data_IF_879129764127
#
_entry.id   IF_879129764127
#
_cell.length_a   1.000
_cell.length_b   1.000
_cell.length_c   1.000
_cell.angle_alpha   90.00
_cell.angle_beta   90.00
_cell.angle_gamma   90.00
#
_symmetry.space_group_name_H-M   'P 1'
#
loop_
_entity.id
_entity.type
_entity.pdbx_description
1 polymer ?
#
# COMPACT_ATOMS: atom_id res chain seq x y z
N UNK A 1 -27.09 -8.98 36.56
CA UNK A 1 -27.03 -8.90 35.17
C UNK A 1 -25.64 -7.97 34.89
N UNK A 2 -24.70 -9.34 34.41
CA UNK A 2 -23.40 -9.24 34.53
C UNK A 2 -22.66 -8.30 33.52
N UNK A 3 -22.16 -7.42 34.03
CA UNK A 3 -21.32 -5.96 32.88
C UNK A 3 -20.64 -6.59 31.99
N UNK A 4 -20.56 -6.62 30.46
CA UNK A 4 -19.42 -7.22 30.00
C UNK A 4 -18.48 -6.67 30.12
N UNK A 5 -17.36 -7.57 30.63
CA UNK A 5 -15.82 -7.10 31.23
C UNK A 5 -14.82 -6.36 30.26
N UNK A 6 -14.41 -5.37 30.41
CA UNK A 6 -13.83 -4.19 29.76
C UNK A 6 -12.64 -4.91 28.85
N UNK A 7 -12.45 -5.81 28.21
CA UNK A 7 -11.08 -6.50 27.64
C UNK A 7 -10.29 -5.61 27.07
N UNK A 8 -10.52 -4.38 26.55
CA UNK A 8 -9.19 -3.79 26.41
C UNK A 8 -8.23 -3.54 27.16
N UNK A 9 -6.99 -3.36 26.27
CA UNK A 9 -5.66 -3.22 27.27
C UNK A 9 -6.22 -1.76 27.81
N UNK A 10 -5.32 -1.49 28.88
CA UNK A 10 -5.23 -0.65 30.32
C UNK A 10 -5.45 0.82 29.27
N UNK A 11 -3.91 0.97 28.73
CA UNK A 11 -3.53 1.57 27.95
C UNK A 11 -4.72 2.58 26.58
N UNK A 12 -4.78 1.38 25.80
CA UNK A 12 -6.17 1.88 24.99
C UNK A 12 -7.19 3.07 25.68
N UNK A 13 -7.82 1.98 27.04
CA UNK A 13 -9.04 2.47 27.89
C UNK A 13 -8.74 4.03 28.31
N UNK A 14 -7.63 4.15 28.47
CA UNK A 14 -6.88 4.79 29.33
C UNK A 14 -6.95 6.11 28.82
N UNK A 15 -6.13 5.74 27.29
CA UNK A 15 -6.34 7.00 26.26
C UNK A 15 -7.54 7.21 25.59
N UNK A 16 -8.48 6.85 25.34
CA UNK A 16 -9.52 6.54 24.82
C UNK A 16 -10.81 7.55 26.30
N UNK A 17 -10.67 7.37 27.24
CA UNK A 17 -10.95 7.95 28.43
C UNK A 17 -10.57 9.58 28.66
N UNK A 18 -8.90 9.43 28.40
CA UNK A 18 -8.80 10.77 28.34
C UNK A 18 -9.34 11.74 27.20
N UNK A 19 -9.52 11.37 26.03
CA UNK A 19 -9.65 11.96 24.92
C UNK A 19 -11.58 11.99 25.01
N UNK A 20 -12.26 11.10 25.61
CA UNK A 20 -13.40 11.47 26.23
C UNK A 20 -13.48 12.63 27.12
N UNK A 21 -12.72 12.90 27.99
CA UNK A 21 -12.36 14.14 29.08
C UNK A 21 -12.09 15.35 28.46
N UNK A 22 -11.16 15.32 27.31
CA UNK A 22 -11.07 16.28 26.61
C UNK A 22 -12.06 16.75 25.74
N UNK A 23 -13.44 15.62 25.53
CA UNK A 23 -14.23 15.83 24.70
C UNK A 23 -15.39 17.13 25.62
N UNK A 24 -15.16 16.43 27.22
CA UNK A 24 -16.09 16.97 27.91
C UNK A 24 -15.32 18.78 28.63
N UNK A 25 -14.09 18.81 28.96
CA UNK A 25 -13.59 19.92 29.38
C UNK A 25 -14.01 20.85 27.83
N UNK A 26 -14.15 20.71 26.40
CA UNK A 26 -14.25 21.26 25.71
C UNK A 26 -16.05 21.81 25.83
N UNK A 27 -16.33 21.54 26.50
CA UNK A 27 -18.05 21.88 26.74
C UNK A 27 -18.74 20.83 25.98
N UNK A 28 -18.19 19.48 25.91
CA UNK A 28 -19.17 18.45 24.88
C UNK A 28 -19.47 18.68 23.78
N UNK A 29 -19.14 18.92 23.04
CA UNK A 29 -19.86 19.31 21.72
C UNK A 29 -20.21 17.84 21.01
N UNK A 30 -21.25 18.30 20.10
CA UNK A 30 -22.47 16.65 19.80
C UNK A 30 -21.35 16.88 18.62
N UNK A 31 -21.36 14.67 18.09
CA UNK A 31 -20.56 14.46 16.94
C UNK A 31 -20.51 15.40 15.76
N UNK A 32 -21.83 15.59 15.80
CA UNK A 32 -22.30 16.32 13.89
C UNK A 32 -21.65 17.83 14.26
N UNK A 33 -21.29 18.38 15.64
CA UNK A 33 -20.63 19.68 15.67
C UNK A 33 -19.28 19.21 15.28
N UNK A 34 -18.74 18.67 15.75
CA UNK A 34 -17.15 17.88 15.55
C UNK A 34 -17.24 17.47 13.78
N UNK A 35 -18.09 17.35 13.19
CA UNK A 35 -18.08 16.73 11.86
C UNK A 35 -18.43 18.00 11.14
N UNK A 36 -19.20 18.86 11.33
CA UNK A 36 -19.23 20.13 10.57
C UNK A 36 -18.22 20.61 10.82
N UNK A 37 -17.58 21.19 11.99
CA UNK A 37 -16.09 22.11 12.01
C UNK A 37 -14.80 21.78 11.39
N UNK A 38 -14.83 20.09 11.76
CA UNK A 38 -13.56 19.66 10.96
C UNK A 38 -13.86 19.89 9.68
N UNK A 39 -15.03 19.56 8.78
CA UNK A 39 -15.39 19.74 7.51
C UNK A 39 -14.74 20.96 6.99
N UNK A 40 -15.21 22.42 7.72
CA UNK A 40 -14.94 23.56 7.76
C UNK A 40 -13.18 24.02 7.65
N UNK A 41 -12.72 23.32 8.81
CA UNK A 41 -11.22 23.42 8.71
C UNK A 41 -10.61 22.40 7.63
N UNK A 42 -11.11 22.00 6.59
CA UNK A 42 -10.79 21.21 5.71
C UNK A 42 -10.45 22.46 4.47
N UNK A 43 -11.30 23.15 4.31
CA UNK A 43 -11.45 24.61 3.45
C UNK A 43 -10.41 25.54 2.84
N UNK A 44 -10.32 26.01 2.39
CA UNK A 44 -8.57 26.54 1.74
C UNK A 44 -8.87 28.04 2.10
N UNK A 45 -9.90 28.34 3.08
CA UNK A 45 -9.97 30.00 3.28
C UNK A 45 -9.44 30.28 4.96
N UNK A 46 -8.82 29.16 5.65
CA UNK A 46 -7.99 29.75 6.69
C UNK A 46 -7.06 28.22 6.80
N UNK A 47 -5.73 29.10 5.78
CA UNK A 47 -4.54 28.70 6.35
C UNK A 47 -3.64 29.10 7.37
N UNK A 48 -4.54 29.14 8.03
CA UNK A 48 -3.23 29.17 9.61
C UNK A 48 -3.00 28.18 10.70
N UNK A 49 -1.98 27.80 10.71
CA UNK A 49 -1.40 26.08 11.31
C UNK A 49 -1.20 25.02 10.47
N UNK A 50 -0.05 25.20 9.44
CA UNK A 50 -0.04 24.07 8.96
C UNK A 50 -0.31 22.07 9.45
N UNK A 51 -1.64 22.22 9.80
CA UNK A 51 -2.01 20.86 10.40
C UNK A 51 -3.01 21.06 9.73
N UNK A 52 -3.62 19.25 8.48
CA UNK A 52 -4.40 19.08 7.75
C UNK A 52 -5.26 18.44 8.43
N UNK A 53 -6.52 18.97 9.08
CA UNK A 53 -7.74 18.60 9.90
C UNK A 53 -8.22 17.32 9.27
N UNK A 54 -8.49 16.36 9.34
CA UNK A 54 -9.15 15.27 8.95
C UNK A 54 -10.48 15.58 9.06
N UNK A 55 -12.32 15.31 8.27
CA UNK A 55 -13.29 15.23 8.29
C UNK A 55 -13.69 14.24 9.21
N UNK A 56 -14.32 14.85 10.71
CA UNK A 56 -14.51 14.05 12.24
C UNK A 56 -16.08 13.14 11.89
N UNK A 57 -16.16 12.13 11.04
CA UNK A 57 -17.40 11.62 10.80
C UNK A 57 -18.08 11.06 12.19
N UNK A 58 -19.62 10.89 12.30
CA UNK A 58 -20.20 10.83 13.21
C UNK A 58 -20.13 9.07 13.39
N UNK A 59 -20.39 8.61 12.45
CA UNK A 59 -19.86 6.88 13.19
C UNK A 59 -18.58 6.63 13.39
N UNK A 60 -17.87 7.05 12.98
CA UNK A 60 -16.33 7.08 13.42
C UNK A 60 -15.79 7.40 14.46
N UNK A 61 -15.99 8.48 14.66
CA UNK A 61 -15.70 9.48 16.40
C UNK A 61 -16.37 8.40 17.02
N UNK A 62 -17.98 8.18 16.72
CA UNK A 62 -18.27 7.42 17.92
C UNK A 62 -18.05 6.15 18.19
N UNK A 63 -17.95 5.32 17.59
CA UNK A 63 -16.95 3.89 17.56
C UNK A 63 -15.92 4.43 18.10
N UNK A 64 -15.28 5.52 17.42
CA UNK A 64 -13.68 5.65 18.44
C UNK A 64 -13.94 5.88 19.89
N UNK A 65 -14.76 6.49 20.34
CA UNK A 65 -15.27 7.18 21.82
C UNK A 65 -15.86 6.67 22.36
N UNK A 66 -16.99 5.45 21.83
CA UNK A 66 -17.33 4.69 22.83
C UNK A 66 -17.74 2.78 22.55
N UNK A 67 -16.55 2.67 21.49
CA UNK A 67 -16.63 0.91 20.79
C UNK A 67 -15.43 0.40 21.44
N UNK A 68 -15.83 -0.67 21.99
CA UNK A 68 -14.62 -1.81 22.05
C UNK A 68 -13.16 -2.11 21.19
N UNK A 69 -12.32 -0.89 21.28
CA UNK A 69 -11.47 -0.63 20.43
C UNK A 69 -10.58 -1.75 21.39
N UNK A 70 -9.78 -2.65 20.56
CA UNK A 70 -8.76 -3.58 20.81
C UNK A 70 -7.42 -2.77 21.04
N UNK A 71 -6.76 -1.37 19.96
CA UNK A 71 -6.08 -0.92 19.57
C UNK A 71 -6.02 0.93 20.24
N UNK A 72 -5.34 1.78 19.88
CA UNK A 72 -5.31 2.99 19.98
C UNK A 72 -5.91 3.52 18.50
N UNK A 73 -6.73 4.74 18.49
CA UNK A 73 -6.99 5.91 17.42
C UNK A 73 -6.25 6.19 16.62
N UNK A 74 -6.15 5.95 15.21
CA UNK A 74 -4.87 6.82 14.42
C UNK A 74 -4.45 8.31 14.96
N UNK A 75 -3.26 8.35 15.31
CA UNK A 75 -2.60 9.56 15.58
C UNK A 75 -3.57 10.76 14.71
N UNK A 76 -3.29 10.93 13.76
CA UNK A 76 -4.04 11.76 12.79
C UNK A 76 -5.30 12.32 12.84
N UNK A 77 -6.42 11.05 13.19
CA UNK A 77 -7.62 10.80 13.40
C UNK A 77 -7.60 12.21 15.27
N UNK A 78 -6.58 11.48 16.24
CA UNK A 78 -6.64 11.75 17.80
C UNK A 78 -6.20 13.77 17.36
N UNK A 79 -5.22 13.87 16.53
CA UNK A 79 -4.61 15.17 16.00
C UNK A 79 -5.87 16.28 15.52
N UNK A 80 -6.62 15.43 14.88
CA UNK A 80 -7.66 16.23 14.43
C UNK A 80 -8.56 16.36 15.44
N UNK A 81 -9.02 15.62 16.37
CA UNK A 81 -9.78 16.17 16.93
C UNK A 81 -9.63 16.25 18.20
N UNK A 82 -8.29 16.69 18.45
CA UNK A 82 -7.90 17.77 19.75
C UNK A 82 -7.86 19.25 18.86
N UNK A 83 -7.66 19.31 17.84
CA UNK A 83 -7.70 20.50 16.80
C UNK A 83 -9.30 20.91 16.83
N UNK A 84 -9.77 20.36 16.51
CA UNK A 84 -11.53 20.79 16.68
C UNK A 84 -11.68 20.93 17.89
N UNK A 85 -11.73 20.10 18.75
CA UNK A 85 -11.81 20.44 20.10
C UNK A 85 -11.11 21.87 20.77
N UNK A 86 -10.20 22.26 20.35
CA UNK A 86 -9.08 23.37 20.92
C UNK A 86 -10.03 24.88 20.13
N UNK A 87 -10.43 24.35 18.71
CA UNK A 87 -11.54 25.54 18.34
C UNK A 87 -12.48 25.59 18.49
N UNK A 88 -13.28 24.69 19.38
CA UNK A 88 -14.55 24.84 19.89
C UNK A 88 -14.58 25.20 21.51
N UNK A 89 -13.19 25.58 21.80
CA UNK A 89 -12.42 25.90 23.44
C UNK A 89 -12.51 27.37 23.49
N UNK A 90 -11.61 27.72 21.75
CA UNK A 90 -11.51 29.40 21.78
C UNK A 90 -12.89 29.88 21.68
N UNK A 91 -13.67 29.08 20.49
CA UNK A 91 -15.28 30.02 20.33
C UNK A 91 -15.79 29.94 20.58
N UNK A 92 -15.71 29.28 22.47
CA UNK A 92 -16.30 29.40 23.50
C UNK A 92 -16.02 30.21 24.85
N UNK A 93 -15.06 30.98 24.32
CA UNK A 93 -13.79 32.47 25.38
C UNK A 93 -13.14 31.46 26.27
N UNK A 94 -12.85 29.65 25.95
CA UNK A 94 -12.09 29.34 26.91
C UNK A 94 -10.46 29.23 26.29
N UNK A 95 -9.80 29.87 27.08
CA UNK A 95 -8.04 29.37 26.70
C UNK A 95 -7.63 27.83 26.21
N UNK A 96 -7.83 27.17 24.71
CA UNK A 96 -7.41 26.24 24.16
C UNK A 96 -6.52 25.20 25.41
N UNK A 97 -5.00 26.00 25.69
CA UNK A 97 -3.84 25.02 26.12
C UNK A 97 -4.35 24.77 27.67
N UNK A 98 -5.02 26.02 28.34
CA UNK A 98 -5.32 25.34 29.62
C UNK A 98 -6.57 24.14 30.05
N UNK A 99 -7.16 24.19 28.64
CA UNK A 99 -8.53 23.62 28.76
C UNK A 99 -8.54 21.89 28.20
N UNK A 100 -7.26 22.28 27.29
CA UNK A 100 -7.67 20.72 26.19
C UNK A 100 -5.78 20.30 26.64
N UNK A 101 -5.06 21.10 26.34
CA UNK A 101 -3.59 21.18 26.61
C UNK A 101 -2.94 21.29 24.88
N UNK A 102 -1.61 21.59 24.80
CA UNK A 102 -1.21 21.30 23.37
C UNK A 102 -0.72 19.99 22.61
N UNK A 103 -0.36 20.29 21.26
CA UNK A 103 -0.86 19.00 20.41
C UNK A 103 0.36 18.53 20.79
N UNK A 104 1.47 19.10 21.09
CA UNK A 104 2.69 18.35 21.68
C UNK A 104 2.70 17.51 22.83
N UNK A 105 1.82 17.64 23.83
CA UNK A 105 1.38 17.03 25.07
C UNK A 105 0.66 15.95 24.87
N UNK A 106 -0.19 16.23 23.91
CA UNK A 106 -1.30 14.84 23.66
C UNK A 106 -0.50 13.68 22.36
N UNK A 107 0.81 14.45 21.74
CA UNK A 107 1.73 13.07 20.77
C UNK A 107 2.63 12.81 22.22
N UNK A 108 3.11 13.07 22.60
CA UNK A 108 3.74 12.42 23.88
C UNK A 108 2.59 11.60 24.80
N UNK A 109 1.65 11.66 25.09
CA UNK A 109 0.42 10.96 25.80
C UNK A 109 -0.01 10.21 24.27
N UNK A 110 -0.24 9.93 23.55
CA UNK A 110 0.01 8.93 22.48
C UNK A 110 0.90 8.04 22.30
N UNK A 111 2.38 8.42 22.58
CA UNK A 111 3.55 7.77 21.98
C UNK A 111 4.05 7.08 23.47
N UNK A 112 3.43 7.48 24.72
CA UNK A 112 3.35 6.66 26.11
C UNK A 112 2.41 5.66 26.02
N UNK A 113 1.28 6.02 25.94
CA UNK A 113 0.30 4.63 25.30
C UNK A 113 0.60 3.48 24.38
N UNK A 114 0.75 4.31 23.57
CA UNK A 114 2.24 3.11 22.36
C UNK A 114 2.53 2.17 22.66
N UNK A 115 3.77 2.80 23.39
CA UNK A 115 4.77 2.37 24.23
C UNK A 115 4.39 1.11 25.33
N UNK A 116 3.55 1.83 26.15
CA UNK A 116 2.81 0.78 27.11
C UNK A 116 1.79 -0.37 26.67
N UNK A 117 1.42 -0.14 25.38
CA UNK A 117 1.00 -1.61 24.55
C UNK A 117 2.00 -2.43 24.01
N UNK A 118 3.14 -1.76 23.51
CA UNK A 118 4.27 -2.81 23.00
C UNK A 118 5.07 -3.49 24.23
N UNK A 119 5.07 -2.84 25.10
CA UNK A 119 5.61 -3.52 26.61
C UNK A 119 4.97 -4.32 27.27
N UNK A 120 3.51 -4.60 26.90
CA UNK A 120 2.80 -5.26 27.70
C UNK A 120 3.34 -6.67 27.85
N UNK A 121 3.52 -7.81 29.73
CA UNK A 121 4.08 -8.78 28.49
C UNK A 121 2.69 -9.62 28.39
N UNK A 122 2.86 -10.71 26.84
CA UNK A 122 2.16 -11.31 26.62
C UNK A 122 1.81 -11.96 27.58
N UNK A 123 0.73 -12.27 27.87
CA UNK A 123 -0.43 -13.36 28.21
C UNK A 123 0.20 -15.07 27.64
N UNK A 124 1.53 -15.48 28.20
CA UNK A 124 1.74 -16.20 26.88
C UNK A 124 0.93 -18.26 27.40
N UNK A 125 0.35 -18.12 27.03
CA UNK A 125 -0.27 -19.78 27.61
C UNK A 125 -1.81 -19.95 26.25
N UNK A 126 -2.62 -19.18 25.94
CA UNK A 126 -3.18 -19.87 25.05
C UNK A 126 -3.00 -19.36 23.44
N UNK A 127 -2.25 -18.38 23.24
CA UNK A 127 -2.11 -17.82 22.25
C UNK A 127 -1.05 -18.70 21.31
N UNK A 128 -0.13 -19.88 21.82
CA UNK A 128 0.46 -20.36 21.74
C UNK A 128 -0.54 -21.55 20.77
N UNK A 129 -1.84 -21.67 21.42
CA UNK A 129 -2.77 -22.93 21.14
C UNK A 129 -3.00 -22.57 19.76
N UNK A 130 -3.18 -21.23 19.32
CA UNK A 130 -3.72 -20.50 18.03
C UNK A 130 -2.80 -20.38 17.06
N UNK A 131 -1.76 -20.06 17.14
CA UNK A 131 -0.22 -20.29 16.33
C UNK A 131 -0.37 -21.71 15.62
N UNK A 132 -0.40 -22.92 16.46
CA UNK A 132 -0.13 -23.84 16.20
C UNK A 132 -1.63 -24.13 15.17
N UNK A 133 -2.93 -23.87 15.40
CA UNK A 133 -3.73 -23.69 14.29
C UNK A 133 -3.50 -23.11 13.10
N UNK A 134 -2.60 -21.85 12.97
CA UNK A 134 -2.09 -21.12 11.52
C UNK A 134 -1.11 -22.10 10.50
N UNK A 135 -0.17 -23.10 11.78
CA UNK A 135 0.78 -23.40 10.91
C UNK A 135 0.11 -24.67 9.83
N UNK A 136 -1.46 -24.80 10.28
CA UNK A 136 -2.06 -25.99 9.90
C UNK A 136 -2.64 -25.48 8.63
N UNK A 137 -3.01 -23.84 8.58
CA UNK A 137 -3.55 -23.15 7.54
C UNK A 137 -2.76 -22.85 6.50
N UNK A 138 -1.48 -22.37 7.17
CA UNK A 138 -0.29 -21.91 6.17
C UNK A 138 0.16 -23.57 5.12
N UNK A 139 0.32 -24.58 5.60
CA UNK A 139 0.23 -25.87 4.77
C UNK A 139 -1.02 -26.25 4.01
N UNK A 140 -2.08 -25.65 4.35
CA UNK A 140 -3.34 -25.74 3.65
C UNK A 140 -3.32 -25.09 2.47
N UNK A 141 -2.65 -23.46 2.43
CA UNK A 141 -2.19 -22.34 1.41
C UNK A 141 -1.48 -22.85 0.53
N UNK A 142 -0.27 -23.50 0.85
CA UNK A 142 0.36 -24.32 0.09
C UNK A 142 -0.01 -25.76 -0.46
N UNK A 143 -0.44 -26.34 0.11
CA UNK A 143 -1.34 -27.76 -0.79
C UNK A 143 -2.35 -27.00 -1.59
N UNK A 144 -3.23 -25.79 -1.28
CA UNK A 144 -3.84 -25.38 -2.24
C UNK A 144 -3.25 -24.54 -3.49
N UNK A 145 -2.57 -23.91 -3.57
CA UNK A 145 -1.39 -23.35 -4.74
C UNK A 145 -0.62 -24.66 -5.14
N UNK A 146 -0.45 -25.85 -4.56
CA UNK A 146 0.25 -26.88 -5.05
C UNK A 146 -0.79 -27.96 -6.32
N UNK A 147 -2.43 -27.94 -5.46
CA UNK A 147 -3.15 -28.18 -6.29
C UNK A 147 -3.82 -27.93 -7.03
N UNK A 148 -4.16 -26.47 -7.12
CA UNK A 148 -4.29 -25.63 -8.49
C UNK A 148 -3.28 -25.68 -9.41
N UNK A 149 -2.19 -25.86 -8.90
CA UNK A 149 -0.91 -26.30 -9.80
C UNK A 149 -1.47 -27.36 -10.76
N UNK A 150 -1.46 -28.43 -9.96
CA UNK A 150 -2.14 -30.00 -10.39
C UNK A 150 -3.28 -30.38 -11.05
N UNK A 151 -4.16 -28.92 -10.77
CA UNK A 151 -5.77 -29.20 -11.27
C UNK A 151 -5.46 -28.61 -12.91
N UNK A 152 -4.64 -27.19 -12.67
CA UNK A 152 -4.58 -26.58 -14.34
C UNK A 152 -3.91 -27.78 -15.21
N UNK A 153 -2.65 -28.78 -14.64
CA UNK A 153 -2.27 -29.36 -15.20
C UNK A 153 -3.08 -30.58 -15.68
N UNK A 154 -4.37 -30.80 -14.98
CA UNK A 154 -5.24 -32.01 -15.32
C UNK A 154 -6.77 -31.08 -15.96
N UNK A 155 -6.97 -30.52 -16.16
CA UNK A 155 -8.43 -29.80 -17.00
C UNK A 155 -9.66 -29.92 -16.58
N UNK A 156 -9.72 -30.36 -14.87
CA UNK A 156 -10.68 -30.46 -14.16
C UNK A 156 -11.50 -28.87 -13.62
N UNK A 157 -12.58 -28.84 -13.77
CA UNK A 157 -13.29 -27.64 -12.98
C UNK A 157 -14.56 -27.93 -12.00
N UNK A 158 -14.25 -27.17 -10.96
CA UNK A 158 -15.21 -27.20 -9.72
C UNK A 158 -14.22 -25.94 -8.40
N UNK A 159 -14.94 -25.45 -7.64
CA UNK A 159 -14.70 -24.85 -6.73
C UNK A 159 -14.64 -25.38 -5.16
N UNK A 160 -14.07 -25.19 -4.35
CA UNK A 160 -14.46 -24.73 -2.81
C UNK A 160 -14.61 -23.22 -3.26
N UNK A 161 -15.32 -22.73 -1.89
CA UNK A 161 -15.89 -21.32 -1.34
C UNK A 161 -15.18 -20.63 -0.68
N UNK A 162 -14.97 -19.11 -0.84
CA UNK A 162 -13.77 -18.21 -0.29
C UNK A 162 -13.92 -17.72 1.20
N UNK A 163 -13.22 -17.87 2.02
CA UNK A 163 -13.95 -16.99 3.27
C UNK A 163 -13.80 -15.81 2.94
N UNK A 164 -14.81 -14.73 3.25
CA UNK A 164 -14.94 -13.32 3.04
C UNK A 164 -14.27 -12.38 4.43
N UNK A 165 -12.70 -12.23 4.00
CA UNK A 165 -11.72 -10.74 5.26
C UNK A 165 -12.00 -9.79 4.94
N UNK A 166 -12.22 -8.55 5.04
CA UNK A 166 -12.37 -7.09 5.07
C UNK A 166 -11.34 -6.83 5.71
N UNK A 167 -9.96 -6.67 5.12
CA UNK A 167 -8.61 -6.12 5.65
C UNK A 167 -8.75 -4.60 4.83
N UNK A 168 -8.60 -3.24 5.87
CA UNK A 168 -8.96 -1.82 5.18
C UNK A 168 -7.40 -2.02 5.24
N UNK A 169 -6.85 -1.17 3.67
CA UNK A 169 -5.84 -0.64 3.44
C UNK A 169 -4.80 -0.05 4.48
N UNK A 170 -4.00 -0.06 4.83
CA UNK A 170 -3.38 0.63 6.09
C UNK A 170 -2.14 1.71 4.82
N UNK A 171 -2.79 3.14 4.57
CA UNK A 171 -1.99 3.88 4.04
C UNK A 171 -1.54 4.84 5.06
N UNK A 172 -0.10 4.28 5.21
CA UNK A 172 0.91 5.45 6.46
C UNK A 172 1.26 6.38 6.09
N UNK A 173 0.50 7.15 6.80
CA UNK A 173 0.56 9.20 6.63
C UNK A 173 1.20 9.90 7.47
N UNK A 174 2.67 9.53 6.82
CA UNK A 174 3.94 10.91 7.21
C UNK A 174 3.19 12.66 6.43
N UNK A 175 3.20 13.67 7.16
CA UNK A 175 3.27 14.96 6.69
C UNK A 175 4.45 15.23 5.15
N UNK A 176 4.94 14.83 5.40
CA UNK A 176 5.77 14.38 3.87
C UNK A 176 5.01 14.15 2.34
N UNK A 177 4.01 12.83 2.85
CA UNK A 177 3.31 12.87 1.57
C UNK A 177 2.15 13.45 1.14
N UNK A 178 1.61 14.17 2.17
CA UNK A 178 0.68 15.58 1.95
C UNK A 178 1.50 16.89 1.08
N UNK A 179 2.55 17.00 1.34
CA UNK A 179 3.44 18.28 0.53
C UNK A 179 3.97 17.58 -1.10
N UNK A 180 4.07 15.98 -0.73
CA UNK A 180 4.29 15.02 -1.83
C UNK A 180 3.40 15.64 -3.64
N UNK A 181 2.36 14.69 -2.78
CA UNK A 181 1.06 14.96 -3.14
C UNK A 181 0.31 16.77 -3.92
N UNK A 182 1.00 17.32 -2.76
CA UNK A 182 0.80 18.71 -3.33
C UNK A 182 1.87 19.06 -4.58
N UNK A 183 2.98 19.35 -4.23
CA UNK A 183 3.64 19.44 -5.55
C UNK A 183 2.95 18.95 -6.77
N UNK A 184 3.14 17.76 -6.43
CA UNK A 184 2.59 17.10 -7.90
C UNK A 184 0.89 17.21 -8.23
N UNK A 185 0.27 17.82 -7.55
CA UNK A 185 -1.30 18.10 -8.03
C UNK A 185 -0.81 19.56 -9.13
N UNK A 186 0.29 20.05 -7.86
CA UNK A 186 0.49 22.03 -8.45
C UNK A 186 1.39 21.54 -9.92
N UNK A 187 1.92 20.37 -10.36
CA UNK A 187 2.73 20.30 -11.67
C UNK A 187 1.97 19.62 -13.01
N UNK A 188 0.32 19.68 -12.85
CA UNK A 188 -0.56 19.10 -13.60
C UNK A 188 -0.28 17.58 -14.07
N UNK A 189 0.35 16.17 -13.35
CA UNK A 189 0.22 15.36 -13.71
C UNK A 189 -1.02 14.49 -13.37
N UNK A 190 -1.92 15.10 -12.69
CA UNK A 190 -3.28 14.29 -11.85
C UNK A 190 -4.07 13.71 -12.91
N UNK A 191 -4.26 14.17 -13.63
CA UNK A 191 -5.56 13.79 -14.78
C UNK A 191 -5.47 12.77 -15.68
N UNK A 192 -4.20 11.82 -15.79
CA UNK A 192 -4.50 11.00 -16.73
C UNK A 192 -5.14 9.44 -16.50
N UNK A 193 -5.63 8.99 -15.42
CA UNK A 193 -6.44 8.09 -14.72
C UNK A 193 -7.64 8.47 -14.55
N UNK A 194 -8.15 9.71 -14.27
CA UNK A 194 -9.03 10.29 -13.53
C UNK A 194 -10.46 9.70 -14.16
N UNK A 195 -11.07 9.48 -15.52
CA UNK A 195 -11.63 8.72 -16.42
C UNK A 195 -11.80 7.14 -15.97
N UNK A 196 -11.03 6.86 -14.98
CA UNK A 196 -10.96 4.99 -14.62
C UNK A 196 -11.16 5.21 -13.55
N UNK A 197 -11.17 6.22 -12.24
CA UNK A 197 -10.96 6.53 -11.16
C UNK A 197 -11.86 4.77 -10.30
N UNK A 198 -13.56 5.09 -11.07
CA UNK A 198 -14.12 4.00 -10.59
C UNK A 198 -13.35 2.85 -10.79
N UNK A 199 -12.67 1.80 -10.71
CA UNK A 199 -11.73 1.02 -10.97
C UNK A 199 -10.56 1.16 -10.61
N UNK A 200 -9.94 2.09 -10.39
CA UNK A 200 -8.38 2.41 -9.48
C UNK A 200 -8.95 1.82 -7.96
N UNK A 201 -8.54 1.14 -7.20
CA UNK A 201 -8.36 1.54 -5.75
C UNK A 201 -7.99 2.32 -5.03
N UNK A 202 -8.27 3.07 -4.37
CA UNK A 202 -8.00 4.36 -3.57
C UNK A 202 -6.34 4.57 -2.76
N UNK A 203 -6.03 2.46 -2.52
CA UNK A 203 -4.70 2.94 -2.20
C UNK A 203 -3.61 2.38 -3.18
N UNK A 204 -4.14 2.99 -4.95
CA UNK A 204 -3.02 2.80 -5.78
C UNK A 204 -3.12 4.13 -6.92
N UNK A 205 -4.37 5.32 -6.00
CA UNK A 205 -3.86 6.33 -6.61
C UNK A 205 -2.75 7.24 -5.91
N UNK A 206 -1.93 7.15 -5.12
CA UNK A 206 -1.05 7.61 -4.62
C UNK A 206 -0.17 7.46 -5.48
N UNK A 207 0.04 6.01 -6.17
CA UNK A 207 1.44 5.21 -6.95
C UNK A 207 1.13 6.41 -8.35
N UNK A 208 -0.27 6.35 -8.63
CA UNK A 208 -0.51 6.29 -10.43
C UNK A 208 -0.17 8.15 -10.20
N UNK A 209 -0.39 8.80 -9.42
CA UNK A 209 -0.40 9.93 -9.47
C UNK A 209 1.44 10.43 -8.83
N UNK A 210 1.73 9.66 -8.42
CA UNK A 210 3.86 10.13 -8.19
C UNK A 210 4.10 9.39 -9.28
N UNK A 211 3.94 8.60 -10.26
CA UNK A 211 4.29 7.75 -11.23
C UNK A 211 5.03 8.64 -12.21
N UNK A 212 4.04 9.68 -12.91
CA UNK A 212 4.78 10.53 -14.00
C UNK A 212 5.56 11.19 -13.66
N UNK A 213 5.97 12.00 -12.45
CA UNK A 213 6.77 12.41 -11.61
C UNK A 213 8.24 12.28 -11.73
N UNK A 214 8.39 10.70 -11.69
CA UNK A 214 9.56 10.29 -10.81
C UNK A 214 10.72 10.15 -12.24
N UNK A 215 11.98 10.42 -11.67
CA UNK A 215 13.15 10.52 -12.87
C UNK A 215 13.09 8.69 -13.31
N UNK A 216 13.41 8.18 -12.21
CA UNK A 216 13.70 6.77 -12.22
C UNK A 216 12.74 5.98 -11.69
N UNK A 217 12.51 4.68 -12.51
CA UNK A 217 11.55 3.92 -11.89
C UNK A 217 11.89 2.37 -11.09
N UNK A 218 12.05 2.05 -10.31
CA UNK A 218 12.77 0.69 -10.03
C UNK A 218 11.66 0.01 -9.56
N UNK A 219 11.49 -1.64 -10.54
CA UNK A 219 10.37 -2.78 -9.61
C UNK A 219 10.89 -3.77 -9.82
N UNK A 220 10.46 -4.46 -8.87
CA UNK A 220 10.64 -5.66 -9.03
C UNK A 220 9.25 -6.64 -8.62
N UNK A 221 8.79 -7.69 -9.86
CA UNK A 221 7.84 -8.27 -9.62
C UNK A 221 8.33 -9.98 -10.17
N UNK A 222 7.80 -10.62 -9.07
CA UNK A 222 8.28 -11.99 -8.62
C UNK A 222 6.92 -13.09 -9.74
N UNK A 223 5.94 -12.51 -9.72
CA UNK A 223 5.05 -13.70 -10.46
C UNK A 223 4.35 -13.05 -11.75
N UNK A 224 4.90 -11.61 -11.99
CA UNK A 224 4.44 -11.23 -13.28
C UNK A 224 5.68 -10.58 -14.03
N UNK A 225 5.25 -10.06 -15.24
CA UNK A 225 5.77 -9.25 -15.48
C UNK A 225 5.34 -7.80 -15.70
N UNK A 226 6.51 -7.11 -15.41
CA UNK A 226 6.07 -5.81 -14.57
C UNK A 226 4.95 -5.04 -15.86
N UNK A 227 4.19 -4.50 -14.75
CA UNK A 227 2.74 -3.63 -15.72
C UNK A 227 3.40 -2.58 -16.57
N UNK A 228 4.49 -2.21 -16.42
CA UNK A 228 5.06 -1.22 -17.85
C UNK A 228 5.22 -1.48 -18.71
N UNK A 229 5.69 -3.02 -18.80
CA UNK A 229 6.60 -3.81 -19.93
C UNK A 229 5.46 -4.96 -20.66
N UNK A 230 4.34 -4.57 -20.52
CA UNK A 230 3.36 -6.15 -20.62
C UNK A 230 2.43 -5.52 -22.19
N UNK A 231 2.04 -6.62 -22.58
CA UNK A 231 1.42 -6.31 -24.48
C UNK A 231 0.41 -5.82 -23.74
N UNK A 232 -0.91 -5.40 -24.53
CA UNK A 232 -2.59 -5.51 -24.11
C UNK A 232 -2.95 -7.34 -23.72
N UNK A 233 -2.30 -8.24 -24.26
CA UNK A 233 -3.09 -9.44 -24.43
C UNK A 233 -2.65 -10.11 -23.60
N UNK A 234 -1.28 -9.93 -22.80
CA UNK A 234 -0.54 -10.25 -21.47
C UNK A 234 -0.91 -9.72 -20.35
N UNK A 235 -1.22 -8.37 -20.48
CA UNK A 235 -1.80 -7.52 -19.41
C UNK A 235 -3.39 -8.53 -18.91
N UNK A 236 -4.07 -7.89 -20.42
CA UNK A 236 -5.85 -8.78 -20.42
C UNK A 236 -5.50 -10.12 -19.53
N UNK A 237 -4.74 -11.44 -19.79
CA UNK A 237 -4.34 -12.39 -18.77
C UNK A 237 -4.19 -11.90 -17.90
N UNK A 238 -3.20 -11.31 -17.08
CA UNK A 238 -3.07 -11.23 -15.81
C UNK A 238 -4.18 -10.42 -15.16
N UNK A 239 -4.70 -9.61 -16.00
CA UNK A 239 -5.59 -9.02 -14.89
C UNK A 239 -6.87 -10.10 -14.67
N UNK A 240 -7.40 -11.19 -15.63
CA UNK A 240 -8.07 -12.21 -15.31
C UNK A 240 -7.51 -13.18 -14.39
N UNK A 241 -6.65 -13.20 -14.40
CA UNK A 241 -5.96 -14.05 -12.93
C UNK A 241 -5.93 -13.06 -11.63
N UNK A 242 -5.82 -12.05 -11.41
CA UNK A 242 -5.63 -11.35 -10.13
C UNK A 242 -7.32 -10.98 -9.78
N UNK A 243 -8.21 -11.00 -10.87
CA UNK A 243 -9.48 -9.86 -10.39
C UNK A 243 -10.01 -11.28 -11.26
N UNK A 244 -10.57 -12.59 -10.60
CA UNK A 244 -11.56 -13.55 -11.49
C UNK A 244 -12.90 -13.47 -11.57
N UNK A 245 -13.69 -12.59 -10.48
CA UNK A 245 -14.81 -12.22 -10.34
C UNK A 245 -15.21 -10.48 -10.77
N UNK A 246 -14.66 -10.10 -11.89
CA UNK A 246 -14.56 -8.51 -12.71
C UNK A 246 -15.35 -9.28 -13.98
N UNK A 247 -16.06 -8.38 -14.09
CA UNK A 247 -16.95 -7.74 -15.42
C UNK A 247 -16.07 -7.74 -16.61
N UNK A 248 -16.13 -8.56 -17.92
CA UNK A 248 -15.84 -8.88 -18.60
C UNK A 248 -15.60 -6.71 -19.13
N UNK A 249 -16.46 -6.15 -18.91
CA UNK A 249 -16.15 -4.57 -19.35
C UNK A 249 -15.27 -3.90 -18.46
N UNK A 250 -15.14 -4.29 -17.09
CA UNK A 250 -14.04 -4.00 -16.34
C UNK A 250 -12.54 -4.37 -16.30
N UNK A 251 -12.24 -5.30 -16.85
CA UNK A 251 -11.13 -6.02 -17.86
C UNK A 251 -10.87 -5.19 -18.81
N UNK A 252 -11.34 -4.67 -19.58
CA UNK A 252 -10.99 -4.01 -20.75
C UNK A 252 -10.46 -2.42 -20.32
N UNK A 253 -11.30 -2.04 -19.45
CA UNK A 253 -10.44 -0.55 -18.90
C UNK A 253 -9.36 -1.10 -17.97
N UNK A 254 -9.20 -1.93 -17.39
CA UNK A 254 -7.96 -1.74 -16.08
C UNK A 254 -6.72 -2.25 -17.35
N UNK A 255 -7.12 -3.41 -18.70
CA UNK A 255 -6.40 -3.16 -19.73
C UNK A 255 -5.72 -1.72 -20.13
N UNK A 256 -7.03 -1.27 -20.49
CA UNK A 256 -6.46 0.61 -21.20
C UNK A 256 -5.99 1.00 -20.01
N UNK A 257 -6.06 0.81 -18.93
CA UNK A 257 -5.21 2.07 -17.62
C UNK A 257 -3.99 1.70 -17.67
N UNK A 258 -4.07 0.31 -17.78
CA UNK A 258 -2.20 -0.45 -17.78
C UNK A 258 -1.63 0.10 -18.93
N UNK A 259 -1.94 0.36 -20.51
CA UNK A 259 -1.49 0.61 -21.71
C UNK A 259 -1.10 2.09 -21.74
N UNK A 260 -2.37 2.58 -21.24
CA UNK A 260 -2.33 4.41 -20.02
C UNK A 260 -0.91 4.79 -20.14
N UNK A 261 -0.64 4.28 -18.64
CA UNK A 261 0.64 4.17 -17.65
C UNK A 261 2.04 3.99 -18.64
N UNK A 262 2.00 2.92 -19.48
CA UNK A 262 3.04 2.96 -20.11
C UNK A 262 3.40 3.98 -21.15
N UNK A 263 2.82 5.00 -21.50
CA UNK A 263 2.89 6.48 -22.23
C UNK A 263 4.63 6.84 -21.26
N UNK A 264 4.72 6.41 -20.14
CA UNK A 264 5.96 7.70 -19.50
C UNK A 264 7.16 7.10 -20.13
N UNK A 265 7.11 5.84 -20.69
CA UNK A 265 8.20 5.41 -21.61
C UNK A 265 8.23 5.81 -22.67
N UNK A 266 7.30 6.21 -23.13
CA UNK A 266 7.30 6.58 -24.52
C UNK A 266 7.35 8.46 -24.88
N UNK A 267 7.96 9.30 -25.77
CA UNK A 267 8.36 10.42 -26.03
C UNK A 267 9.92 11.19 -25.71
N UNK A 268 9.38 12.66 -26.08
CA UNK A 268 10.54 13.17 -26.38
C UNK A 268 11.15 13.21 -24.24
N UNK A 269 10.49 13.11 -23.50
CA UNK A 269 11.83 12.50 -22.24
C UNK A 269 10.97 11.65 -21.47
N UNK A 270 11.81 10.15 -22.06
CA UNK A 270 10.86 9.37 -21.18
C UNK A 270 11.57 8.91 -20.11
N UNK A 271 10.62 8.54 -18.77
CA UNK A 271 11.22 7.81 -17.81
C UNK A 271 12.19 6.70 -17.65
N UNK A 272 13.25 6.81 -17.16
CA UNK A 272 13.86 6.13 -16.64
C UNK A 272 13.32 4.83 -16.29
N UNK A 273 13.44 3.23 -16.92
CA UNK A 273 12.97 2.06 -15.88
C UNK A 273 14.19 1.17 -15.57
N UNK A 274 14.01 0.63 -14.38
CA UNK A 274 14.69 -0.53 -13.92
C UNK A 274 13.94 -1.52 -13.47
N UNK A 275 13.64 -2.50 -13.88
CA UNK A 275 12.71 -3.74 -13.97
C UNK A 275 13.93 -4.98 -13.71
N UNK A 276 13.51 -5.66 -12.67
CA UNK A 276 13.73 -6.82 -12.08
C UNK A 276 12.45 -8.07 -12.29
N UNK A 277 13.11 -9.37 -12.60
CA UNK A 277 11.81 -10.37 -13.18
C UNK A 277 11.96 -11.51 -12.85
N UNK A 278 11.45 -12.44 -12.06
CA UNK A 278 12.00 -13.90 -11.72
C UNK A 278 11.67 -14.47 -13.07
N UNK A 279 12.90 -15.42 -13.69
CA UNK A 279 12.41 -16.50 -14.84
C UNK A 279 11.57 -17.31 -15.12
N UNK A 280 10.72 -17.73 -13.38
CA UNK A 280 9.81 -18.33 -13.54
C UNK A 280 8.65 -17.40 -13.97
N UNK A 281 8.48 -16.03 -14.06
CA UNK A 281 7.40 -15.15 -14.41
C UNK A 281 7.47 -15.54 -16.04
N UNK A 282 8.84 -15.24 -16.51
CA UNK A 282 8.95 -15.68 -18.00
C UNK A 282 8.52 -16.63 -18.58
N UNK A 283 8.89 -17.94 -17.87
CA UNK A 283 8.40 -19.18 -18.09
C UNK A 283 6.22 -19.27 -18.06
N UNK A 284 5.66 -18.55 -17.14
CA UNK A 284 4.53 -18.95 -17.11
C UNK A 284 3.43 -18.68 -18.15
N UNK A 285 2.71 -19.49 -18.80
CA UNK A 285 2.18 -19.21 -19.72
C UNK A 285 0.92 -18.12 -19.65
N UNK A 286 1.19 -16.85 -19.37
CA UNK A 286 -0.38 -16.12 -19.54
C UNK A 286 -0.91 -15.89 -20.41
N UNK A 287 -2.63 -16.00 -20.79
CA UNK A 287 -2.79 -15.84 -22.00
C UNK A 287 -2.73 -16.77 -23.01
N UNK A 288 -1.92 -17.47 -22.74
CA UNK A 288 -1.67 -18.98 -23.68
C UNK A 288 -0.23 -18.69 -24.69
N UNK A 289 0.36 -19.33 -25.45
CA UNK A 289 1.73 -19.99 -25.88
C UNK A 289 1.90 -18.46 -27.02
N UNK A 290 1.01 -18.49 -27.64
CA UNK A 290 0.93 -17.02 -28.84
C UNK A 290 1.08 -15.63 -27.72
N UNK A 291 0.52 -15.72 -26.98
CA UNK A 291 0.59 -13.98 -25.86
C UNK A 291 1.65 -13.64 -25.28
N UNK A 292 2.64 -15.33 -24.65
CA UNK A 292 3.62 -14.99 -24.22
C UNK A 292 4.76 -14.68 -25.61
N UNK A 293 5.03 -15.50 -26.84
CA UNK A 293 6.12 -15.38 -28.09
C UNK A 293 5.62 -13.59 -27.84
N UNK A 294 4.47 -12.91 -28.07
CA UNK A 294 4.57 -12.02 -28.55
C UNK A 294 4.83 -11.05 -27.38
N UNK A 295 4.48 -11.36 -26.14
CA UNK A 295 5.20 -10.61 -24.61
C UNK A 295 6.85 -10.61 -24.89
N UNK A 296 7.23 -12.46 -25.28
CA UNK A 296 8.75 -12.06 -25.11
C UNK A 296 9.20 -11.08 -26.13
N UNK A 297 9.03 -11.12 -27.32
CA UNK A 297 9.15 -10.27 -28.48
C UNK A 297 9.49 -8.82 -28.37
N UNK A 298 8.57 -8.30 -27.47
CA UNK A 298 8.22 -7.47 -27.00
C UNK A 298 9.35 -6.47 -25.69
N UNK A 299 9.66 -7.71 -24.68
CA UNK A 299 10.47 -7.30 -23.90
C UNK A 299 11.74 -7.08 -25.03
N UNK A 300 12.13 -8.20 -25.69
CA UNK A 300 13.66 -7.71 -26.47
C UNK A 300 13.63 -6.44 -27.15
N UNK A 301 12.35 -6.06 -27.78
CA UNK A 301 12.21 -4.78 -28.43
C UNK A 301 12.68 -3.14 -27.21
N UNK A 302 12.27 -3.69 -25.91
CA UNK A 302 12.27 -2.91 -24.72
C UNK A 302 13.44 -2.98 -24.31
N UNK A 303 14.53 -4.12 -24.38
CA UNK A 303 15.90 -3.99 -24.04
C UNK A 303 16.65 -3.24 -24.77
N UNK A 304 16.42 -3.03 -26.05
CA UNK A 304 17.07 -1.99 -26.69
C UNK A 304 17.22 -0.51 -27.03
N UNK A 305 16.08 -0.27 -25.53
CA UNK A 305 15.80 1.30 -25.41
C UNK A 305 17.00 1.94 -24.75
N UNK A 306 17.40 2.88 -24.13
CA UNK A 306 18.53 3.13 -23.13
C UNK A 306 17.96 3.62 -21.98
N UNK A 307 17.13 4.04 -21.89
CA UNK A 307 15.93 4.40 -20.98
C UNK A 307 15.67 2.98 -20.01
N UNK A 308 15.52 2.24 -20.46
CA UNK A 308 14.91 0.74 -20.01
C UNK A 308 16.19 -0.24 -19.66
N UNK A 309 16.22 -0.40 -18.50
CA UNK A 309 16.95 -1.72 -17.62
C UNK A 309 15.86 -2.82 -17.61
N UNK A 310 15.86 -3.91 -18.01
CA UNK A 310 15.20 -5.25 -17.52
C UNK A 310 16.85 -6.23 -17.31
N UNK A 311 16.65 -6.86 -15.92
CA UNK A 311 17.24 -7.95 -15.82
C UNK A 311 16.19 -8.97 -15.37
N UNK A 312 16.82 -10.22 -15.67
CA UNK A 312 16.21 -11.42 -15.01
C UNK A 312 16.84 -12.15 -14.05
N UNK A 313 15.97 -12.51 -12.88
CA UNK A 313 16.80 -13.50 -11.57
C UNK A 313 16.28 -15.05 -12.27
N UNK A 314 17.14 -15.17 -12.10
CA UNK A 314 17.72 -16.46 -12.66
C UNK A 314 17.12 -18.04 -11.83
N UNK A 315 16.70 -19.24 -12.17
CA UNK A 315 15.90 -19.90 -11.39
C UNK A 315 16.65 -20.78 -10.15
N UNK A 316 18.09 -21.01 -10.36
CA UNK A 316 19.17 -21.46 -9.61
C UNK A 316 19.99 -20.91 -8.59
N UNK A 317 19.52 -19.56 -8.29
CA UNK A 317 19.45 -18.36 -7.49
C UNK A 317 19.31 -18.47 -5.87
N UNK A 318 19.34 -20.05 -5.54
CA UNK A 318 19.10 -20.01 -4.04
C UNK A 318 19.08 -18.92 -3.12
N UNK A 319 17.15 -18.60 -2.60
CA UNK A 319 16.79 -17.41 -2.47
C UNK A 319 16.28 -17.41 -1.01
N UNK A 320 17.70 -17.32 -0.47
CA UNK A 320 17.95 -16.71 1.12
C UNK A 320 16.72 -16.03 1.34
N UNK A 321 15.55 -16.03 1.89
CA UNK A 321 14.45 -15.07 2.41
C UNK A 321 15.11 -13.86 2.61
N UNK A 322 15.03 -12.60 1.98
CA UNK A 322 15.69 -11.47 2.18
C UNK A 322 14.15 -11.35 3.53
N UNK A 323 13.68 -12.06 4.42
CA UNK A 323 12.98 -11.95 5.41
C UNK A 323 13.17 -10.88 6.83
N UNK A 324 13.24 -10.03 7.23
CA UNK A 324 13.63 -9.72 8.36
C UNK A 324 12.11 -9.60 9.08
N UNK A 325 10.68 -9.97 9.02
CA UNK A 325 9.39 -9.85 8.90
C UNK A 325 8.82 -8.27 8.44
N UNK A 326 9.61 -7.69 7.57
CA UNK A 326 9.06 -6.44 7.25
C UNK A 326 8.30 -6.55 6.22
N UNK A 327 8.44 -7.54 5.24
CA UNK A 327 7.69 -7.90 3.67
C UNK A 327 7.69 -9.43 3.80
N UNK A 328 6.74 -9.97 3.20
CA UNK A 328 6.93 -11.50 2.40
C UNK A 328 8.23 -11.54 1.86
N UNK A 329 8.87 -12.32 1.87
CA UNK A 329 10.23 -12.97 1.42
C UNK A 329 9.19 -12.83 -0.55
N UNK A 330 9.76 -12.33 -1.49
CA UNK A 330 9.60 -12.37 -2.88
C UNK A 330 7.84 -11.47 -3.13
N UNK A 331 7.93 -10.66 -2.02
CA UNK A 331 6.97 -9.06 -2.40
C UNK A 331 7.67 -8.31 -3.03
N UNK A 332 6.46 -7.83 -4.17
CA UNK A 332 6.56 -6.98 -5.43
C UNK A 332 7.33 -5.49 -5.05
N UNK A 333 7.87 -4.79 -5.45
CA UNK A 333 8.33 -3.99 -5.04
C UNK A 333 8.30 -2.75 -6.32
N UNK A 334 7.80 -1.54 -6.04
CA UNK A 334 8.20 -0.49 -6.75
C UNK A 334 8.90 0.82 -5.74
N UNK A 335 9.52 1.33 -6.34
CA UNK A 335 10.68 2.50 -5.92
C UNK A 335 10.46 3.70 -6.87
N UNK A 336 9.65 4.95 -6.49
CA UNK A 336 9.94 5.92 -7.32
C UNK A 336 10.95 6.37 -6.87
N UNK A 337 11.76 7.22 -7.79
CA UNK A 337 12.64 8.13 -7.16
C UNK A 337 12.85 9.27 -8.17
N UNK A 338 12.86 10.55 -7.50
CA UNK A 338 12.74 12.27 -7.85
C UNK A 338 13.92 12.65 -8.18
N UNK A 339 13.77 14.04 -8.98
CA UNK A 339 15.43 14.37 -9.25
C UNK A 339 15.50 15.72 -8.05
N UNK A 340 14.31 16.42 -7.39
CA UNK A 340 13.94 16.90 -6.64
C UNK A 340 14.87 16.98 -5.36
N UNK A 341 15.97 17.12 -4.88
CA UNK A 341 16.84 16.69 -3.93
C UNK A 341 15.95 16.95 -2.20
N UNK A 342 14.56 17.61 -2.31
CA UNK A 342 13.52 17.54 -1.13
C UNK A 342 12.55 16.45 -1.14
N UNK A 343 12.39 15.53 -2.25
CA UNK A 343 11.57 14.69 -2.58
C UNK A 343 11.83 13.87 -1.60
N UNK A 344 11.87 12.45 -0.77
CA UNK A 344 12.46 11.34 -0.58
C UNK A 344 11.34 10.52 -1.37
N UNK A 345 12.18 9.36 -1.88
CA UNK A 345 11.95 8.20 -2.66
C UNK A 345 10.62 7.59 -2.29
N UNK A 346 9.81 7.12 -2.80
CA UNK A 346 8.25 6.35 -2.75
C UNK A 346 8.32 5.29 -2.83
N UNK A 347 8.43 4.64 -1.72
CA UNK A 347 8.35 3.05 -2.09
C UNK A 347 6.71 2.73 -1.99
N UNK A 348 6.28 2.21 -3.35
CA UNK A 348 5.06 1.16 -2.87
C UNK A 348 5.17 -0.31 -3.05
N UNK A 349 4.42 -0.64 -1.60
CA UNK A 349 4.52 -2.66 -1.88
C UNK A 349 3.14 -2.59 -1.65
N UNK A 350 3.03 -3.70 -2.83
CA UNK A 350 1.33 -4.14 -3.45
C UNK A 350 0.65 -5.60 -2.34
N UNK A 351 0.06 -5.53 -2.01
CA UNK A 351 -0.82 -6.53 -1.23
C UNK A 351 -2.04 -6.79 -1.56
N UNK A 352 -2.55 -7.68 -1.99
CA UNK A 352 -3.81 -8.34 -2.13
C UNK A 352 -4.88 -7.53 -1.89
N UNK A 353 -4.68 -7.21 -1.23
CA UNK A 353 -5.98 -6.12 -0.67
C UNK A 353 -5.75 -4.78 -0.21
N UNK A 354 -4.82 -4.42 -0.61
CA UNK A 354 -4.11 -2.67 -0.10
C UNK A 354 -2.53 -2.84 -0.56
N UNK A 355 -1.88 -1.65 -0.29
CA UNK A 355 -0.55 -1.13 -0.41
C UNK A 355 0.08 -0.74 0.16
N UNK A 356 1.27 -0.67 0.99
CA UNK A 356 1.86 -0.03 1.96
C UNK A 356 2.90 1.12 1.35
N UNK A 357 3.06 2.35 1.56
CA UNK A 357 3.92 3.32 1.39
C UNK A 357 4.82 3.42 3.00
N UNK A 358 6.39 2.89 3.06
CA UNK A 358 7.10 3.46 3.93
C UNK A 358 7.54 4.50 3.84
N UNK A 359 7.25 5.31 4.77
CA UNK A 359 7.99 7.08 4.97
C UNK A 359 8.99 7.49 6.05
N UNK A 360 9.48 6.25 6.83
CA UNK A 360 10.19 6.27 7.37
C UNK A 360 11.46 6.33 7.13
N UNK A 361 12.56 6.94 7.15
CA UNK A 361 14.12 6.91 5.68
C UNK A 361 14.95 6.21 6.50
N UNK A 362 15.19 4.99 7.52
CA UNK A 362 14.79 3.69 7.68
C UNK A 362 14.57 2.27 6.69
N UNK A 363 13.09 2.46 6.58
CA UNK A 363 12.31 1.79 5.68
C UNK A 363 12.36 1.80 4.50
N UNK A 364 12.65 3.30 3.70
CA UNK A 364 13.38 3.47 2.15
C UNK A 364 14.23 3.05 1.78
N UNK A 365 15.08 3.37 3.25
CA UNK A 365 16.43 2.91 2.77
C UNK A 365 16.80 1.04 2.61
N UNK A 366 15.88 0.93 3.43
CA UNK A 366 15.79 -0.69 3.88
C UNK A 366 15.46 -1.32 2.03
N UNK A 367 13.80 -1.01 1.85
CA UNK A 367 13.53 -1.80 0.62
C UNK A 367 14.52 -1.07 -0.67
N UNK A 368 15.12 0.26 -1.16
CA UNK A 368 16.28 0.01 -1.41
C UNK A 368 17.19 -0.39 -1.58
N UNK A 369 17.77 -1.47 -0.52
CA UNK A 369 19.21 -2.01 -0.33
C UNK A 369 18.23 -3.19 -0.72
N UNK A 370 17.12 -4.04 -0.48
CA UNK A 370 16.60 -5.03 -0.96
C UNK A 370 16.57 -5.25 -2.74
N UNK A 371 15.87 -4.23 -3.30
CA UNK A 371 16.00 -4.15 -4.31
C UNK A 371 17.64 -4.29 -5.06
N UNK A 372 18.66 -3.15 -4.44
CA UNK A 372 19.94 -2.88 -4.67
C UNK A 372 20.49 -4.84 -5.30
N UNK A 373 20.19 -5.31 -3.93
CA UNK A 373 20.68 -7.07 -3.34
C UNK A 373 20.40 -7.58 -4.45
N UNK A 374 18.87 -7.36 -5.39
CA UNK A 374 18.53 -8.60 -5.92
C UNK A 374 19.17 -8.13 -7.39
N UNK A 375 19.40 -6.73 -7.72
CA UNK A 375 20.18 -6.32 -8.48
C UNK A 375 20.92 -6.85 -9.14
N UNK A 376 21.63 -6.84 -7.73
CA UNK A 376 23.34 -7.73 -7.95
C UNK A 376 23.05 -9.33 -8.19
N UNK A 377 22.00 -10.17 -7.80
CA UNK A 377 21.67 -11.31 -8.14
C UNK A 377 21.32 -11.44 -9.17
N UNK A 378 20.63 -10.43 -10.15
CA UNK A 378 20.35 -10.42 -11.42
C UNK A 378 21.25 -10.39 -12.44
N UNK A 379 20.74 -11.41 -13.84
CA UNK A 379 21.42 -11.44 -14.98
C UNK A 379 21.81 -10.59 -15.34
N UNK A 380 22.97 -9.97 -16.18
CA UNK A 380 23.39 -8.99 -16.40
C UNK A 380 22.23 -8.46 -17.70
N UNK A 381 22.19 -7.12 -17.69
CA UNK A 381 21.29 -7.02 -19.13
C UNK A 381 21.36 -7.78 -20.70
N UNK A 382 22.49 -7.76 -20.66
CA UNK A 382 23.50 -8.68 -22.11
C UNK A 382 22.89 -9.86 -21.88
N UNK A 383 23.60 -10.82 -20.85
CA UNK A 383 23.02 -11.83 -20.44
C UNK A 383 21.09 -12.60 -20.52
N UNK A 384 20.25 -11.00 -20.15
CA UNK A 384 18.88 -11.34 -20.17
C UNK A 384 18.51 -11.40 -21.15
N UNK A 385 19.15 -10.62 -22.54
CA UNK A 385 18.46 -10.39 -24.02
C UNK A 385 18.45 -12.23 -24.48
N UNK A 386 19.64 -13.04 -24.13
CA UNK A 386 20.09 -14.25 -24.38
C UNK A 386 19.07 -15.14 -23.78
N UNK A 387 18.40 -15.06 -22.44
CA UNK A 387 17.63 -15.85 -21.60
C UNK A 387 16.48 -15.25 -22.35
N UNK A 388 15.90 -14.12 -22.92
CA UNK A 388 14.72 -14.27 -23.50
C UNK A 388 14.58 -14.32 -25.11
N UNK A 389 15.70 -14.46 -25.75
CA UNK A 389 16.27 -15.30 -27.20
C UNK A 389 15.48 -17.01 -26.35
N UNK A 390 16.46 -17.64 -25.76
CA UNK A 390 16.12 -18.89 -25.38
C UNK A 390 14.75 -19.45 -24.88
N UNK A 391 13.74 -18.59 -23.93
CA UNK A 391 12.30 -18.50 -23.81
C UNK A 391 11.30 -18.63 -24.81
N UNK A 392 11.78 -17.78 -25.77
CA UNK A 392 11.39 -17.58 -27.10
C UNK A 392 10.92 -18.47 -27.93
N UNK A 393 12.32 -19.46 -28.05
CA UNK A 393 12.96 -20.34 -28.88
C UNK A 393 11.98 -22.20 -28.15
N UNK A 394 11.94 -22.07 -27.19
CA UNK A 394 11.55 -23.07 -26.23
C UNK A 394 9.59 -23.01 -26.35
N UNK A 395 9.08 -21.84 -26.20
CA UNK A 395 7.82 -21.39 -25.94
C UNK A 395 7.33 -21.64 -27.49
#
# INVERSE_FOLDING_TARGET
MDRPEDDRPAAVRDFIAALNEARRRAGRPSLQTLEQLSAKLTQPVQKQSGLRVLVLSDSTTSNILNGLRQGLPKWQWVASFIIVLRVVAAQSGRDPDAVIGTLESWETRYDTADAALQAAPDASGEQRARVDRTAADVAAVDASAAESRRALERGDTGPPAAPTARSAGHVGGDTRWAGMLTLVKQAKALTWWHDHRDIVPDWLEIYLSMEPAAELIQTYEPQFIPGLLQTPDYARGAVLLEHRATPPADIERRVRLRMLRQRILNGPRPRRLWALVEEAALRTLIGGPDVMRDQIRHLIELCARPHVTLQVIGSDQDTEPVSDGRAPAGAPIAILRFTEAELPDLVYLEQPHGALYPDKRIDIDYYRHTFERLAIRAETPSTTVRILHSILTDI
#
